data_IF_814797467788
#
_entry.id   IF_814797467788
#
_cell.length_a   1.000
_cell.length_b   1.000
_cell.length_c   1.000
_cell.angle_alpha   90.00
_cell.angle_beta   90.00
_cell.angle_gamma   90.00
#
_symmetry.space_group_name_H-M   'P 1'
#
loop_
_entity.id
_entity.type
_entity.pdbx_description
1 polymer ?
#
# COMPACT_ATOMS: atom_id res chain seq x y z
N UNK A 1 16.17 -10.88 -0.75
CA UNK A 1 15.46 -10.57 -2.14
C UNK A 1 16.18 -10.16 -3.00
N UNK A 2 16.55 -10.44 -4.40
CA UNK A 2 17.35 -9.31 -4.89
C UNK A 2 16.52 -9.13 -6.43
N UNK A 3 16.73 -7.98 -7.19
CA UNK A 3 16.20 -7.42 -8.58
C UNK A 3 16.23 -8.12 -9.39
N UNK A 4 15.09 -8.74 -9.73
CA UNK A 4 15.11 -9.56 -11.11
C UNK A 4 15.67 -8.55 -12.29
N UNK A 5 15.81 -7.32 -12.25
CA UNK A 5 15.42 -6.56 -13.76
C UNK A 5 17.05 -6.41 -14.05
N UNK A 6 17.94 -6.82 -13.37
CA UNK A 6 19.55 -6.78 -13.18
C UNK A 6 20.48 -8.16 -12.88
N UNK A 7 21.90 -7.99 -13.22
CA UNK A 7 22.73 -8.60 -12.65
C UNK A 7 22.86 -8.32 -11.17
N UNK A 8 22.63 -9.03 -10.11
CA UNK A 8 22.91 -8.59 -8.63
C UNK A 8 24.51 -8.98 -8.12
N UNK A 9 24.60 -8.72 -7.06
CA UNK A 9 25.64 -9.18 -6.71
C UNK A 9 25.41 -10.06 -5.34
N UNK A 10 26.39 -10.75 -4.85
CA UNK A 10 26.02 -11.21 -3.47
C UNK A 10 25.18 -10.49 -2.09
N UNK A 11 26.15 -9.44 -1.89
CA UNK A 11 25.59 -8.00 -0.83
C UNK A 11 24.48 -7.01 -0.90
N UNK A 12 24.00 -7.07 -2.68
CA UNK A 12 22.82 -6.65 -3.24
C UNK A 12 21.54 -7.29 -2.70
N UNK A 13 20.44 -6.75 -1.38
CA UNK A 13 19.59 -7.02 -0.82
C UNK A 13 18.64 -5.78 -1.05
N UNK A 14 17.58 -6.80 -1.57
CA UNK A 14 15.89 -5.52 -1.86
C UNK A 14 15.16 -5.98 -0.82
N UNK A 15 14.00 -5.00 -0.22
CA UNK A 15 13.43 -4.88 0.34
C UNK A 15 12.04 -5.92 -0.68
N UNK A 16 11.10 -6.52 0.23
CA UNK A 16 9.85 -7.04 -0.15
C UNK A 16 8.81 -6.51 0.45
N UNK A 17 8.27 -6.04 -0.98
CA UNK A 17 6.93 -5.33 -0.73
C UNK A 17 6.05 -5.89 -0.48
N UNK A 18 5.10 -6.41 0.53
CA UNK A 18 4.46 -7.70 0.94
C UNK A 18 3.06 -7.57 0.43
N UNK A 19 2.36 -6.24 0.53
CA UNK A 19 1.47 -5.87 -0.13
C UNK A 19 0.85 -5.47 -1.21
N UNK A 20 1.97 -5.55 -2.04
CA UNK A 20 2.12 -5.58 -3.81
C UNK A 20 1.80 -6.87 -4.34
N UNK A 21 0.69 -7.00 -4.76
CA UNK A 21 0.41 -8.45 -5.44
C UNK A 21 -0.05 -8.17 -6.88
N UNK A 22 -0.04 -9.65 -7.42
CA UNK A 22 -0.50 -9.78 -8.91
C UNK A 22 -1.98 -9.71 -8.64
N UNK A 23 -3.29 -8.76 -9.61
CA UNK A 23 -4.32 -9.22 -9.63
C UNK A 23 -4.99 -10.32 -10.29
N UNK A 24 -4.30 -11.81 -9.93
CA UNK A 24 -5.11 -12.47 -10.44
C UNK A 24 -6.36 -12.74 -10.66
N UNK A 25 -7.27 -12.07 -9.57
CA UNK A 25 -8.51 -12.19 -9.13
C UNK A 25 -9.25 -10.91 -10.22
N UNK A 26 -8.63 -10.05 -11.05
CA UNK A 26 -9.55 -9.35 -11.82
C UNK A 26 -10.06 -7.96 -10.55
N UNK A 27 -9.68 -8.02 -9.69
CA UNK A 27 -10.35 -6.73 -8.37
C UNK A 27 -10.11 -5.45 -9.07
N UNK A 28 -11.35 -4.30 -9.13
CA UNK A 28 -11.00 -3.28 -9.56
C UNK A 28 -10.47 -2.57 -8.62
N UNK A 29 -9.84 -1.57 -8.99
CA UNK A 29 -9.31 0.12 -7.76
C UNK A 29 -10.48 -0.02 -7.24
N UNK A 30 -10.38 0.23 -6.23
CA UNK A 30 -11.34 1.22 -5.38
C UNK A 30 -11.46 2.90 -5.70
N UNK A 31 -10.22 3.56 -6.20
CA UNK A 31 -10.03 4.94 -6.93
C UNK A 31 -10.44 5.20 -8.10
N UNK A 32 -10.10 4.20 -9.05
CA UNK A 32 -10.43 4.54 -10.51
C UNK A 32 -11.25 3.52 -11.81
N UNK A 33 -11.79 2.39 -10.40
CA UNK A 33 -12.70 1.68 -10.57
C UNK A 33 -12.26 0.39 -11.57
N UNK A 34 -10.70 0.70 -12.27
CA UNK A 34 -9.65 0.20 -13.05
C UNK A 34 -9.76 -1.22 -12.64
N UNK A 35 -9.03 -2.34 -13.68
CA UNK A 35 -8.44 -3.14 -13.42
C UNK A 35 -6.90 -3.36 -13.83
N UNK A 36 -5.98 -3.56 -12.80
CA UNK A 36 -4.47 -3.85 -13.30
C UNK A 36 -4.50 -5.08 -13.24
N UNK A 37 -3.41 -5.12 -13.74
CA UNK A 37 -2.42 -6.40 -13.25
C UNK A 37 -1.61 -6.17 -11.82
N UNK A 38 -1.15 -5.28 -11.72
CA UNK A 38 -0.62 -5.37 -10.17
C UNK A 38 -1.30 -4.07 -9.41
N UNK A 39 -1.43 -4.35 -7.89
CA UNK A 39 -2.29 -4.05 -6.96
C UNK A 39 -1.89 -3.65 -5.83
N UNK A 40 -1.91 -2.83 -5.29
CA UNK A 40 -1.72 -3.04 -3.56
C UNK A 40 -3.01 -3.30 -3.00
N UNK A 41 -3.09 -3.72 -2.02
CA UNK A 41 -3.94 -4.63 -0.88
C UNK A 41 -3.55 -4.64 0.39
N UNK A 42 -5.07 -3.43 1.19
CA UNK A 42 -4.71 -2.93 2.26
C UNK A 42 -4.70 -4.58 3.67
N UNK A 43 -4.16 -4.21 4.36
CA UNK A 43 -4.30 -5.31 5.61
C UNK A 43 -5.56 -4.97 6.54
N UNK A 44 -6.61 -4.14 5.86
CA UNK A 44 -8.03 -3.87 6.64
C UNK A 44 -8.84 -4.95 6.05
N UNK A 45 -9.73 -5.11 6.93
CA UNK A 45 -10.20 -6.81 6.92
C UNK A 45 -11.26 -6.83 5.38
N UNK A 46 -11.47 -5.57 5.24
CA UNK A 46 -12.48 -5.81 4.02
C UNK A 46 -11.20 -6.05 2.95
N UNK A 47 -10.59 -6.11 3.23
CA UNK A 47 -8.65 -5.74 1.97
C UNK A 47 -9.14 -5.05 0.66
N UNK A 48 -9.13 -4.17 0.90
CA UNK A 48 -9.22 -2.53 -0.10
C UNK A 48 -8.23 -3.14 -0.80
N UNK A 49 -8.54 -2.67 -1.95
CA UNK A 49 -7.40 -3.08 -3.43
C UNK A 49 -7.22 -1.98 -4.36
N UNK A 50 -6.00 -0.91 -4.32
CA UNK A 50 -6.02 0.39 -4.93
C UNK A 50 -4.80 -0.32 -5.95
N UNK A 51 -4.75 0.46 -7.26
CA UNK A 51 -3.90 0.18 -8.13
C UNK A 51 -2.88 1.26 -7.90
N UNK A 52 -1.40 1.14 -8.70
CA UNK A 52 -0.15 1.85 -8.21
C UNK A 52 -0.33 3.35 -8.34
N UNK A 53 -1.09 3.39 -9.28
CA UNK A 53 -0.99 4.97 -9.81
C UNK A 53 -1.66 5.53 -8.81
N UNK A 54 -3.21 5.10 -8.36
CA UNK A 54 -4.21 5.55 -7.70
C UNK A 54 -3.19 5.46 -5.76
N UNK A 55 -2.41 4.70 -5.87
CA UNK A 55 -1.93 4.75 -4.78
C UNK A 55 -0.79 6.13 -4.68
N UNK A 56 -0.46 6.04 -5.69
CA UNK A 56 0.56 7.52 -5.61
C UNK A 56 -0.01 8.73 -5.53
N UNK A 57 -1.07 8.70 -6.08
CA UNK A 57 -1.65 10.05 -6.32
C UNK A 57 -2.23 10.25 -4.33
N UNK A 58 -2.49 8.87 -3.68
CA UNK A 58 -3.11 9.14 -2.60
C UNK A 58 -2.37 9.68 -1.27
N UNK A 59 -0.83 9.13 -1.67
CA UNK A 59 0.45 9.22 -0.93
C UNK A 59 0.83 10.76 -0.96
N UNK A 60 0.96 11.46 -2.25
CA UNK A 60 0.86 12.98 -2.62
C UNK A 60 -0.16 13.47 -1.74
N UNK A 61 -1.48 13.25 -2.50
CA UNK A 61 -2.72 14.17 -1.55
C UNK A 61 -2.01 14.05 0.25
N UNK A 62 -2.32 13.01 0.74
CA UNK A 62 -2.29 13.01 2.34
C UNK A 62 -0.65 13.53 2.52
N UNK A 63 0.06 13.71 1.65
CA UNK A 63 2.07 14.19 1.82
C UNK A 63 1.71 15.81 1.93
N UNK A 64 0.68 16.01 1.11
CA UNK A 64 0.55 17.35 0.80
C UNK A 64 -0.44 18.05 2.36
N UNK A 65 -1.47 16.94 2.44
CA UNK A 65 -2.71 17.49 3.58
C UNK A 65 -2.09 17.59 4.85
N UNK A 66 -0.68 16.73 4.75
CA UNK A 66 -0.14 16.66 6.63
C UNK A 66 -0.90 15.13 7.14
N UNK A 67 -1.74 14.70 6.69
CA UNK A 67 -2.83 13.36 6.87
C UNK A 67 -2.25 12.22 7.34
N UNK A 68 -0.31 11.97 7.42
CA UNK A 68 0.34 10.97 7.67
C UNK A 68 -0.33 10.45 9.39
N UNK A 69 -0.26 9.21 9.39
CA UNK A 69 -0.78 9.12 10.70
C UNK A 69 0.50 8.58 11.47
N UNK A 70 0.52 9.45 12.80
CA UNK A 70 1.72 8.88 13.23
C UNK A 70 1.58 7.68 14.03
N UNK A 71 2.44 6.37 14.31
CA UNK A 71 2.24 5.83 14.74
C UNK A 71 3.52 5.04 14.98
N UNK A 72 3.94 4.94 16.87
CA UNK A 72 4.81 4.92 17.56
C UNK A 72 6.16 3.53 17.44
N UNK A 73 5.60 2.55 16.26
CA UNK A 73 6.81 1.48 16.29
C UNK A 73 6.76 1.52 14.99
N UNK A 74 5.90 2.03 13.90
CA UNK A 74 6.05 2.16 12.67
C UNK A 74 6.44 3.13 11.78
N UNK A 75 6.02 4.10 12.56
CA UNK A 75 6.27 5.69 11.84
C UNK A 75 5.11 6.47 11.91
N UNK A 76 5.32 7.60 10.48
CA UNK A 76 4.49 7.92 9.70
C UNK A 76 3.80 6.68 8.70
N UNK A 77 2.79 6.53 9.17
CA UNK A 77 2.19 5.56 7.72
C UNK A 77 0.73 6.04 7.25
N UNK A 78 0.51 5.36 6.39
CA UNK A 78 -1.21 6.01 5.60
C UNK A 78 -2.27 4.45 5.89
N UNK A 79 -3.71 5.59 6.30
CA UNK A 79 -4.37 4.31 6.67
C UNK A 79 -5.22 4.47 5.08
N UNK A 80 -5.46 3.13 5.29
CA UNK A 80 -6.88 2.58 3.78
C UNK A 80 -7.47 3.61 3.46
N UNK A 81 -8.23 3.98 2.36
CA UNK A 81 -8.43 4.74 1.51
C UNK A 81 -9.76 4.99 1.75
N UNK A 82 -10.25 3.96 2.43
CA UNK A 82 -12.12 3.60 1.89
C UNK A 82 -12.37 4.32 3.92
N UNK A 83 -11.75 4.06 4.17
CA UNK A 83 -12.12 4.26 6.27
C UNK A 83 -11.49 5.94 6.34
N UNK A 84 -12.21 6.78 6.39
CA UNK A 84 -12.16 8.50 6.74
C UNK A 84 -13.49 8.06 7.58
N UNK A 85 -13.51 7.77 8.92
CA UNK A 85 -14.44 7.58 9.66
C UNK A 85 -13.38 7.95 11.00
N UNK A 86 -14.20 9.17 12.02
CA UNK A 86 -13.55 9.19 13.39
C UNK A 86 -14.44 8.39 14.23
N UNK A 87 -13.08 7.50 14.63
CA UNK A 87 -13.68 6.35 15.44
C UNK A 87 -12.80 4.69 15.14
N UNK A 88 -12.50 4.30 14.14
CA UNK A 88 -12.07 3.07 14.03
C UNK A 88 -10.95 3.10 14.15
N UNK A 89 -10.33 2.52 15.27
CA UNK A 89 -8.86 2.25 15.58
C UNK A 89 -8.23 1.57 14.00
N UNK A 90 -6.75 2.37 14.23
CA UNK A 90 -5.59 2.15 13.39
C UNK A 90 -5.90 0.56 12.56
N UNK A 91 -5.49 0.53 11.18
CA UNK A 91 -5.53 -0.17 10.44
C UNK A 91 -3.94 0.43 10.35
N UNK A 92 -2.62 0.34 11.25
CA UNK A 92 -1.37 0.49 11.04
C UNK A 92 -1.00 -0.67 10.12
N UNK A 93 -0.17 -0.68 9.26
CA UNK A 93 0.62 -1.65 8.13
C UNK A 93 1.73 -2.03 9.14
N UNK A 94 1.21 -2.60 10.24
CA UNK A 94 2.44 -3.63 10.83
C UNK A 94 1.69 -4.42 11.95
N UNK A 95 1.68 -5.59 12.10
CA UNK A 95 1.76 -6.66 12.82
C UNK A 95 2.05 -7.93 11.78
N UNK A 96 3.46 -8.09 11.44
CA UNK A 96 4.03 -9.26 11.44
C UNK A 96 5.51 -9.20 12.51
#
# INVERSE_FOLDING_TARGET
>A
MKCASHPTSEDDVSVALDLVLSNTRGVPCIGCTDIRDVVLVFQCSDRHVICLDCFQRYCQTRLNERQFIYDAVIGYSLPCAVRVTPGSTSCVLGSL
#
